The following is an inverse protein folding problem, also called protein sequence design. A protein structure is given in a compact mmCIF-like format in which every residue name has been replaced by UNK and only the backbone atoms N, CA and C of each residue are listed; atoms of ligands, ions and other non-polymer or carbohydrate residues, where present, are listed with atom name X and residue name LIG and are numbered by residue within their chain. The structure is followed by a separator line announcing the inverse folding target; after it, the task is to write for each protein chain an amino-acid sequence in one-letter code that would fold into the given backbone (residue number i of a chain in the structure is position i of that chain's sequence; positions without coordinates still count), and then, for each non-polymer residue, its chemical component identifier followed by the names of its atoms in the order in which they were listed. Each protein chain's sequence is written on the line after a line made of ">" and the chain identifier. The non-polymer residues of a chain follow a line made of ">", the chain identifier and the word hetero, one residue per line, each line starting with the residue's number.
data_IF_155961267469
#
_entry.id   IF_155961267469
#
_cell.length_a   1.000
_cell.length_b   1.000
_cell.length_c   1.000
_cell.angle_alpha   90.00
_cell.angle_beta   90.00
_cell.angle_gamma   90.00
#
_symmetry.space_group_name_H-M   'P 1'
#
loop_
_entity.id
_entity.type
_entity.pdbx_description
1 polymer ?
#
# COMPACT_ATOMS: atom_id res chain seq x y z
N UNK A 1 6.01 18.39 0.03
CA UNK A 1 7.67 17.39 -0.05
C UNK A 1 8.19 18.37 -1.76
N UNK A 2 9.03 18.73 -1.58
CA UNK A 2 10.20 19.11 -2.33
C UNK A 2 10.55 18.23 -3.09
N UNK A 3 10.30 17.80 -3.12
CA UNK A 3 11.29 16.40 -3.99
C UNK A 3 10.45 15.06 -4.40
N UNK A 4 10.06 14.17 -5.21
CA UNK A 4 9.32 13.48 -5.46
C UNK A 4 10.08 12.50 -6.40
N UNK A 5 10.55 11.29 -6.10
CA UNK A 5 10.84 10.16 -6.85
C UNK A 5 10.25 9.65 -8.00
N UNK A 6 10.73 9.46 -8.82
CA UNK A 6 10.03 8.39 -10.27
C UNK A 6 11.12 7.74 -10.57
N UNK A 7 10.74 5.80 -11.14
CA UNK A 7 11.83 5.20 -11.94
C UNK A 7 11.88 5.70 -13.30
N UNK A 8 13.27 5.82 -13.54
CA UNK A 8 13.67 6.12 -14.75
C UNK A 8 13.14 5.81 -15.85
N UNK A 9 12.63 6.55 -16.80
CA UNK A 9 12.04 6.13 -18.13
C UNK A 9 12.66 5.74 -19.26
N UNK A 10 13.97 5.87 -19.20
CA UNK A 10 14.69 5.45 -20.75
C UNK A 10 15.37 3.83 -20.09
N UNK A 11 16.05 3.24 -20.96
CA UNK A 11 16.53 2.22 -21.18
C UNK A 11 18.24 2.70 -20.85
N UNK A 12 18.93 1.94 -19.82
CA UNK A 12 20.52 2.12 -19.98
C UNK A 12 21.38 1.62 -20.90
N UNK A 13 22.19 2.89 -21.40
CA UNK A 13 22.80 2.97 -22.45
C UNK A 13 24.13 2.42 -22.29
N UNK A 14 25.04 1.78 -23.34
CA UNK A 14 26.29 1.77 -23.22
C UNK A 14 26.84 2.83 -23.88
N UNK A 15 28.43 3.40 -23.63
CA UNK A 15 28.78 4.53 -24.01
C UNK A 15 28.93 4.55 -25.43
N UNK A 16 28.64 3.40 -26.37
CA UNK A 16 28.35 3.73 -27.56
C UNK A 16 26.66 4.08 -28.06
N UNK A 17 26.07 4.21 -27.13
CA UNK A 17 24.65 5.04 -26.85
C UNK A 17 23.70 3.37 -27.17
N UNK A 18 24.02 2.04 -27.26
CA UNK A 18 23.26 0.85 -27.44
C UNK A 18 22.40 0.98 -25.97
N UNK A 19 21.20 0.51 -26.39
CA UNK A 19 20.32 -0.09 -25.05
C UNK A 19 21.04 -1.05 -24.57
N UNK A 20 21.46 -1.37 -22.88
CA UNK A 20 21.87 -2.43 -21.83
C UNK A 20 20.35 -2.84 -21.30
N UNK A 21 20.01 -4.21 -21.03
CA UNK A 21 19.42 -4.46 -20.00
C UNK A 21 20.13 -3.94 -18.35
N UNK A 22 19.21 -3.93 -17.58
CA UNK A 22 19.28 -3.21 -16.57
C UNK A 22 19.62 -4.80 -15.23
N UNK A 23 20.82 -4.90 -14.80
CA UNK A 23 21.17 -6.54 -14.31
C UNK A 23 20.19 -6.58 -13.23
N UNK A 24 20.00 -5.53 -12.23
CA UNK A 24 19.25 -5.59 -11.10
C UNK A 24 17.69 -5.93 -11.21
N UNK A 25 16.95 -5.20 -12.40
CA UNK A 25 15.71 -4.68 -12.28
C UNK A 25 15.33 -5.66 -13.68
N UNK A 26 16.54 -6.02 -14.56
CA UNK A 26 15.58 -6.75 -15.77
C UNK A 26 14.78 -5.61 -16.45
N UNK A 27 14.92 -4.44 -16.55
CA UNK A 27 14.13 -3.73 -17.03
C UNK A 27 13.04 -3.30 -16.70
N UNK A 28 12.46 -3.88 -15.29
CA UNK A 28 10.92 -3.85 -14.78
C UNK A 28 11.21 -2.26 -13.97
N UNK A 29 12.26 -1.76 -13.70
CA UNK A 29 12.75 -0.41 -13.05
C UNK A 29 12.54 -0.57 -11.45
N UNK A 30 11.80 -1.49 -11.31
CA UNK A 30 11.88 -1.78 -9.43
C UNK A 30 12.66 -3.21 -8.95
N UNK A 31 12.73 -2.94 -7.93
CA UNK A 31 13.21 -4.58 -7.35
C UNK A 31 12.38 -4.67 -5.83
N UNK A 32 12.16 -6.08 -5.60
CA UNK A 32 11.56 -5.99 -4.49
C UNK A 32 10.49 -5.47 -3.81
N UNK A 33 10.50 -5.47 -2.85
CA UNK A 33 8.31 -5.41 -2.06
C UNK A 33 8.78 -4.68 -1.19
N UNK A 34 8.27 -3.34 -0.67
CA UNK A 34 8.28 -2.98 0.30
C UNK A 34 6.67 -2.50 1.24
N UNK A 35 5.99 -2.92 2.16
CA UNK A 35 4.96 -2.86 2.84
C UNK A 35 4.60 -1.46 3.08
N UNK A 36 3.24 -0.99 3.02
CA UNK A 36 2.70 -0.26 3.56
C UNK A 36 1.89 -0.44 4.35
N UNK A 37 1.56 0.13 5.37
CA UNK A 37 0.89 0.00 6.55
C UNK A 37 -0.06 1.27 7.12
N UNK A 38 -1.09 0.58 7.09
CA UNK A 38 -2.19 1.77 8.17
C UNK A 38 -2.18 1.31 9.39
N UNK A 39 -1.97 1.99 10.68
CA UNK A 39 -2.06 0.96 11.94
C UNK A 39 -2.55 1.76 12.97
N UNK A 40 -4.02 1.11 13.34
CA UNK A 40 -4.80 1.37 14.07
C UNK A 40 -4.81 1.02 15.65
N UNK A 41 -4.30 1.45 16.97
CA UNK A 41 -4.60 1.16 18.24
C UNK A 41 -5.97 1.51 18.28
N UNK A 42 -6.50 0.02 18.65
CA UNK A 42 -7.89 -0.20 19.51
C UNK A 42 -7.93 0.38 20.85
N UNK A 43 -8.28 1.41 21.25
CA UNK A 43 -8.40 1.68 23.11
C UNK A 43 -10.22 1.65 23.47
N UNK A 44 -10.41 1.59 24.22
CA UNK A 44 -11.79 1.34 25.40
C UNK A 44 -12.98 2.30 24.26
N UNK A 45 -12.33 3.13 23.45
CA UNK A 45 -13.74 4.21 22.72
C UNK A 45 -13.85 3.09 21.56
N UNK A 46 -12.83 2.86 20.54
CA UNK A 46 -13.23 1.48 19.84
C UNK A 46 -13.43 0.27 20.02
N UNK A 47 -12.96 -0.18 21.25
CA UNK A 47 -13.96 -1.75 21.42
C UNK A 47 -15.40 -1.43 22.01
N UNK A 48 -16.18 -0.10 22.58
CA UNK A 48 -17.64 -0.30 22.13
C UNK A 48 -17.92 0.57 21.44
N UNK A 49 -17.48 1.54 20.57
CA UNK A 49 -18.12 1.84 19.47
C UNK A 49 -17.90 0.77 18.18
N UNK A 50 -17.10 0.24 17.81
CA UNK A 50 -17.15 -1.17 16.53
C UNK A 50 -18.44 -1.69 17.05
N UNK A 51 -18.60 -2.60 17.95
CA UNK A 51 -19.51 -3.28 17.93
C UNK A 51 -21.01 -2.66 18.39
N UNK A 52 -21.06 -1.45 18.93
CA UNK A 52 -22.21 -0.72 19.49
C UNK A 52 -23.17 0.05 17.75
N UNK A 53 -22.03 -0.12 16.59
CA UNK A 53 -22.70 0.29 15.55
C UNK A 53 -22.26 1.52 14.78
N UNK A 54 -21.13 1.51 15.08
CA UNK A 54 -19.72 3.27 14.47
C UNK A 54 -20.16 2.89 13.02
N UNK A 55 -20.17 4.10 12.31
CA UNK A 55 -19.82 4.07 11.03
C UNK A 55 -18.57 4.04 11.17
N UNK A 56 -17.97 3.78 9.62
CA UNK A 56 -16.57 4.11 9.22
C UNK A 56 -15.85 5.38 8.97
N UNK A 57 -16.89 6.43 8.29
CA UNK A 57 -16.73 7.58 9.25
C UNK A 57 -16.27 8.56 10.60
N UNK A 58 -17.00 7.77 11.51
CA UNK A 58 -16.77 8.15 12.90
C UNK A 58 -15.42 7.27 13.35
N UNK A 59 -15.13 6.58 12.88
CA UNK A 59 -14.13 5.73 13.20
C UNK A 59 -12.78 6.43 12.34
N UNK A 60 -12.73 6.66 11.37
CA UNK A 60 -11.99 7.14 10.79
C UNK A 60 -11.59 9.11 11.42
N UNK A 61 -12.70 9.61 11.81
CA UNK A 61 -12.81 10.72 12.60
C UNK A 61 -11.69 10.75 13.44
N UNK A 62 -11.89 9.61 14.18
CA UNK A 62 -11.03 9.25 15.46
C UNK A 62 -10.10 8.76 15.18
N UNK A 63 -9.98 8.43 14.65
CA UNK A 63 -8.31 7.81 13.70
C UNK A 63 -7.75 8.96 13.69
N UNK A 64 -8.11 10.17 12.91
CA UNK A 64 -7.60 11.31 12.65
C UNK A 64 -7.33 12.09 13.68
N UNK A 65 -8.52 12.65 14.69
CA UNK A 65 -8.05 12.92 16.16
C UNK A 65 -6.80 12.24 16.65
N UNK A 66 -6.66 10.91 17.11
CA UNK A 66 -5.12 10.26 17.09
C UNK A 66 -4.13 10.69 16.80
N UNK A 67 -4.14 11.46 15.47
CA UNK A 67 -2.70 11.66 14.55
C UNK A 67 -2.23 10.44 13.65
N UNK A 68 -3.53 9.13 13.31
CA UNK A 68 -2.85 8.12 12.66
C UNK A 68 -3.32 8.85 11.13
N UNK A 69 -2.08 8.08 10.82
CA UNK A 69 -1.74 7.98 9.04
C UNK A 69 -2.79 7.47 8.24
N UNK A 70 -3.32 7.73 7.50
CA UNK A 70 -3.99 6.60 6.33
C UNK A 70 -2.82 5.66 5.27
N UNK A 71 -3.21 5.00 5.04
CA UNK A 71 -2.79 4.38 4.24
C UNK A 71 -1.90 4.86 2.97
N UNK A 72 -2.66 6.24 1.99
CA UNK A 72 -2.23 7.21 1.55
C UNK A 72 -1.02 8.01 1.45
N UNK A 73 -1.59 8.43 2.87
CA UNK A 73 -0.13 9.34 3.58
C UNK A 73 0.97 8.24 4.16
N UNK A 74 1.08 6.89 4.23
CA UNK A 74 1.89 6.28 4.36
C UNK A 74 2.52 6.35 2.82
N UNK A 75 2.19 5.61 2.34
CA UNK A 75 2.47 5.55 0.64
C UNK A 75 3.47 6.38 0.52
N UNK A 76 2.69 8.11 0.34
CA UNK A 76 3.29 9.14 -0.25
C UNK A 76 4.82 8.99 0.83
N UNK A 77 4.60 8.98 1.39
CA UNK A 77 5.78 8.89 2.82
C UNK A 77 6.72 8.27 2.19
N UNK A 78 6.74 6.75 1.68
CA UNK A 78 7.51 5.68 1.14
C UNK A 78 8.17 6.73 -0.39
N UNK A 79 7.58 7.36 -1.44
CA UNK A 79 7.71 8.09 -2.03
C UNK A 79 8.68 9.06 -1.97
N UNK A 80 8.51 10.13 -1.01
CA UNK A 80 9.44 11.08 -0.37
C UNK A 80 10.41 10.46 -0.01
N UNK A 81 10.44 9.24 0.75
CA UNK A 81 11.33 8.65 0.88
C UNK A 81 12.47 7.87 -0.44
N UNK A 82 12.35 7.89 -1.38
CA UNK A 82 12.74 6.82 -2.85
C UNK A 82 12.09 5.32 -2.71
N UNK A 83 12.02 5.41 -1.68
CA UNK A 83 11.66 3.89 -2.35
C UNK A 83 10.61 3.19 -2.91
N UNK A 84 9.71 4.32 -3.72
CA UNK A 84 8.80 3.79 -4.45
C UNK A 84 8.88 5.48 -5.57
N UNK A 85 7.69 5.07 -6.29
CA UNK A 85 7.48 6.43 -7.42
C UNK A 85 6.14 6.47 -7.65
N UNK A 86 5.65 7.89 -7.65
CA UNK A 86 4.27 8.19 -7.60
C UNK A 86 3.18 7.20 -8.62
N UNK A 87 3.44 7.11 -9.68
CA UNK A 87 3.19 6.49 -10.36
C UNK A 87 2.67 4.54 -9.89
N UNK A 88 4.11 3.96 -9.38
CA UNK A 88 3.50 3.08 -8.42
C UNK A 88 2.80 2.61 -7.65
N UNK A 89 2.65 3.92 -6.49
CA UNK A 89 1.63 3.96 -5.97
C UNK A 89 0.09 4.29 -6.20
N UNK A 90 -0.06 4.97 -7.33
CA UNK A 90 -1.39 4.75 -7.83
C UNK A 90 -1.98 3.83 -8.41
N UNK A 91 -0.83 3.30 -9.60
CA UNK A 91 -1.12 1.80 -9.46
C UNK A 91 -1.66 0.83 -8.94
N UNK A 92 -1.29 0.85 -7.90
CA UNK A 92 -1.06 -0.24 -6.44
C UNK A 92 -2.69 0.29 -6.12
N UNK A 93 -2.82 1.74 -5.46
CA UNK A 93 -4.26 1.62 -4.99
C UNK A 93 -5.24 2.07 -5.96
N UNK A 94 -5.14 2.52 -7.30
CA UNK A 94 -6.00 2.08 -8.09
C UNK A 94 -6.74 0.67 -8.29
N UNK A 95 -5.52 -0.62 -8.24
CA UNK A 95 -5.99 -2.07 -8.61
C UNK A 95 -6.92 -2.30 -6.76
N UNK A 96 -6.40 -1.54 -5.96
CA UNK A 96 -6.90 -2.17 -4.80
C UNK A 96 -8.26 -1.44 -4.90
N UNK A 97 -8.87 -0.39 -5.11
CA UNK A 97 -10.13 0.05 -5.58
C UNK A 97 -10.92 -0.60 -6.07
N UNK A 98 -10.24 -1.19 -7.01
CA UNK A 98 -11.30 -2.28 -8.08
C UNK A 98 -11.68 -3.68 -7.68
N UNK A 99 -10.63 -4.37 -6.34
CA UNK A 99 -11.16 -5.71 -5.83
C UNK A 99 -12.21 -5.43 -5.25
N UNK A 100 -13.16 -6.15 -5.71
CA UNK A 100 -14.71 -6.49 -5.03
C UNK A 100 -14.29 -6.86 -3.66
N UNK A 101 -15.18 -5.97 -3.10
CA UNK A 101 -15.51 -6.75 -1.43
C UNK A 101 -16.19 -8.32 -1.60
N UNK A 102 -15.45 -9.21 -1.94
CA UNK A 102 -15.46 -10.38 -2.29
C UNK A 102 -15.77 -11.43 -0.72
N UNK A 103 -16.65 -12.05 -0.56
CA UNK A 103 -16.59 -12.90 0.45
C UNK A 103 -15.26 -13.43 0.66
N UNK A 104 -15.07 -13.48 1.81
CA UNK A 104 -14.00 -14.43 2.14
C UNK A 104 -14.48 -15.53 1.71
N UNK A 105 -13.55 -16.68 1.01
CA UNK A 105 -14.20 -17.76 1.29
C UNK A 105 -13.99 -18.54 3.11
N UNK A 106 -15.15 -19.35 3.07
CA UNK A 106 -15.45 -20.05 3.86
C UNK A 106 -14.49 -21.04 4.61
N UNK A 107 -13.82 -21.11 5.76
CA UNK A 107 -12.86 -22.27 5.96
C UNK A 107 -13.41 -23.34 5.79
N UNK A 108 -12.33 -24.33 5.47
CA UNK A 108 -12.62 -25.47 4.86
C UNK A 108 -13.28 -26.17 6.48
N UNK A 109 -14.56 -27.15 6.23
CA UNK A 109 -14.75 -27.65 7.46
C UNK A 109 -13.77 -28.56 7.67
N UNK A 110 -13.90 -28.63 9.39
CA UNK A 110 -13.17 -29.22 10.18
C UNK A 110 -13.33 -30.78 10.22
N UNK A 111 -12.53 -31.95 9.79
CA UNK A 111 -12.89 -33.18 9.66
C UNK A 111 -13.77 -33.78 11.08
N UNK A 112 -14.66 -34.13 10.90
CA UNK A 112 -15.77 -34.75 12.23
C UNK A 112 -14.68 -36.25 13.07
N UNK A 113 -13.78 -35.91 14.07
CA UNK A 113 -12.99 -36.84 14.28
C UNK A 113 -14.57 -38.13 14.73
N UNK A 114 -14.50 -39.03 14.13
CA UNK A 114 -15.29 -40.19 14.48
C UNK A 114 -14.73 -41.00 15.92
#
# INVERSE_FOLDING_TARGET
>A
AERLFQARREPLRDPKGNPIPCEFCKDLRYIGRTGVFEVMVVDDYLRTKVPGGGTTSEIKAWFRKKKGRLLQEMALAAVEAGNTSLAEVKRVMDASAEAPTGARPAPPASPTRK
#
